data_IF_196601424778
#
_entry.id   IF_196601424778
#
_cell.length_a   1.000
_cell.length_b   1.000
_cell.length_c   1.000
_cell.angle_alpha   90.00
_cell.angle_beta   90.00
_cell.angle_gamma   90.00
#
_symmetry.space_group_name_H-M   'P 1'
#
loop_
_entity.id
_entity.type
_entity.pdbx_description
1 polymer ?
#
# COMPACT_ATOMS: atom_id res chain seq x y z
N UNK A 1 -11.99 -27.10 17.51
CA UNK A 1 -11.21 -26.53 17.45
C UNK A 1 -10.95 -26.37 15.96
N UNK A 2 -11.97 -25.03 15.91
CA UNK A 2 -12.27 -24.46 14.69
C UNK A 2 -12.38 -22.25 15.16
N UNK A 3 -11.14 -21.84 15.91
CA UNK A 3 -11.10 -20.45 16.07
C UNK A 3 -9.75 -20.08 15.84
N UNK A 4 -9.12 -20.93 14.34
CA UNK A 4 -7.70 -20.10 14.46
C UNK A 4 -7.91 -18.93 13.07
N UNK A 5 -7.44 -18.33 13.07
CA UNK A 5 -7.37 -17.15 11.96
C UNK A 5 -8.69 -17.19 11.73
N UNK A 6 -8.59 -15.18 11.42
CA UNK A 6 -9.00 -14.21 10.32
C UNK A 6 -9.19 -15.34 9.30
N UNK A 7 -10.16 -15.45 8.51
CA UNK A 7 -10.30 -16.28 7.48
C UNK A 7 -9.23 -15.39 6.48
N UNK A 8 -8.40 -16.33 5.74
CA UNK A 8 -7.59 -15.83 4.83
C UNK A 8 -8.06 -15.13 3.93
N UNK A 9 -8.89 -15.62 2.78
CA UNK A 9 -10.02 -14.66 2.43
C UNK A 9 -10.15 -12.98 2.37
N UNK A 10 -10.34 -13.22 4.32
CA UNK A 10 -10.52 -11.39 4.62
C UNK A 10 -9.04 -10.87 4.31
N UNK A 11 -8.29 -10.99 4.99
CA UNK A 11 -6.93 -11.26 4.80
C UNK A 11 -6.78 -10.67 3.76
N UNK A 12 -6.68 -11.64 2.45
CA UNK A 12 -6.70 -11.37 1.26
C UNK A 12 -7.08 -10.18 0.73
N UNK A 13 -8.55 -10.11 1.26
CA UNK A 13 -9.44 -8.95 0.86
C UNK A 13 -9.00 -7.55 0.98
N UNK A 14 -8.47 -7.61 2.23
CA UNK A 14 -7.89 -6.24 3.27
C UNK A 14 -6.93 -6.07 1.74
N UNK A 15 -5.92 -6.52 1.42
CA UNK A 15 -4.32 -6.58 1.34
C UNK A 15 -4.63 -6.46 -0.66
N UNK A 16 -5.74 -6.70 -1.28
CA UNK A 16 -6.27 -6.11 -2.57
C UNK A 16 -6.53 -4.62 -2.76
N UNK A 17 -7.54 -4.41 -1.12
CA UNK A 17 -8.64 -3.36 -1.33
C UNK A 17 -7.22 -1.96 -0.82
N UNK A 18 -6.05 -2.46 0.01
CA UNK A 18 -4.84 -1.69 0.13
C UNK A 18 -4.13 -1.38 -1.27
N UNK A 19 -3.87 -2.27 -1.91
CA UNK A 19 -3.16 -2.27 -3.18
C UNK A 19 -4.41 -1.51 -4.29
N UNK A 20 -5.53 -1.18 -4.08
CA UNK A 20 -6.53 0.08 -4.96
C UNK A 20 -5.97 1.22 -4.22
N UNK A 21 -6.07 1.39 -2.98
CA UNK A 21 -6.00 2.39 -2.48
C UNK A 21 -4.39 2.99 -2.44
N UNK A 22 -3.45 2.20 -2.79
CA UNK A 22 -2.12 2.60 -3.28
C UNK A 22 -2.04 3.15 -4.38
N UNK A 23 -2.68 2.20 -5.62
CA UNK A 23 -2.67 2.82 -6.94
C UNK A 23 -3.44 4.02 -7.02
N UNK A 24 -4.82 4.12 -6.66
CA UNK A 24 -5.20 5.40 -6.85
C UNK A 24 -4.75 6.71 -6.17
N UNK A 25 -3.71 6.29 -4.81
CA UNK A 25 -3.02 7.73 -3.81
C UNK A 25 -2.24 7.90 -4.77
N UNK A 26 -1.17 6.97 -5.46
CA UNK A 26 -0.20 7.30 -6.37
C UNK A 26 -0.20 8.16 -7.84
N UNK A 27 -2.09 7.89 -8.58
CA UNK A 27 -2.17 8.56 -9.32
C UNK A 27 -3.01 10.54 -8.88
N UNK A 28 -3.34 9.89 -7.83
CA UNK A 28 -3.63 11.22 -7.84
C UNK A 28 -2.43 12.33 -6.90
N UNK A 29 -1.74 11.87 -6.54
CA UNK A 29 -0.31 12.44 -6.30
C UNK A 29 0.79 12.76 -6.84
N UNK A 30 0.88 11.58 -8.21
CA UNK A 30 1.19 12.29 -9.69
C UNK A 30 0.35 13.37 -10.58
N UNK A 31 -0.97 13.01 -10.62
CA UNK A 31 -1.82 14.22 -11.12
C UNK A 31 -1.47 15.75 -10.68
N UNK A 32 -1.56 15.43 -9.28
CA UNK A 32 -1.68 17.07 -8.36
C UNK A 32 0.10 17.66 -8.73
N UNK A 33 1.07 16.87 -8.76
CA UNK A 33 2.36 17.63 -8.97
C UNK A 33 2.70 17.41 -10.30
N UNK A 34 2.12 16.80 -11.22
CA UNK A 34 2.20 17.71 -12.68
C UNK A 34 0.99 19.07 -12.92
N UNK A 35 0.01 19.09 -12.13
CA UNK A 35 -0.82 20.31 -11.91
C UNK A 35 -0.01 21.77 -11.36
N UNK A 36 0.46 21.18 -10.25
CA UNK A 36 1.32 22.13 -9.45
C UNK A 36 2.59 22.87 -9.60
N UNK A 37 3.81 22.14 -10.36
CA UNK A 37 4.83 22.15 -11.11
C UNK A 37 4.19 22.89 -12.12
N UNK A 38 3.26 22.80 -12.97
CA UNK A 38 2.94 23.42 -14.18
C UNK A 38 2.50 24.87 -13.47
N UNK A 39 2.39 25.40 -12.55
CA UNK A 39 1.27 26.32 -12.33
C UNK A 39 2.54 27.07 -11.16
N UNK A 40 3.53 26.32 -10.97
CA UNK A 40 4.96 27.05 -10.08
C UNK A 40 5.86 27.64 -11.37
N UNK A 41 5.79 26.57 -12.34
CA UNK A 41 6.45 26.75 -13.66
C UNK A 41 5.94 28.02 -14.64
N UNK A 42 4.57 28.57 -14.34
CA UNK A 42 4.03 29.62 -15.27
C UNK A 42 4.79 30.77 -14.81
N UNK A 43 5.19 30.79 -14.14
CA UNK A 43 5.98 32.50 -13.93
C UNK A 43 5.42 33.49 -12.49
N UNK A 44 5.14 32.18 -11.56
CA UNK A 44 4.70 32.85 -10.18
C UNK A 44 5.12 32.67 -8.97
N UNK A 45 6.08 33.95 -9.15
CA UNK A 45 7.33 34.32 -8.52
C UNK A 45 6.51 34.96 -7.31
N UNK A 46 7.80 35.56 -6.16
CA UNK A 46 8.18 36.36 -5.55
C UNK A 46 7.49 35.21 -3.82
N UNK A 47 7.20 36.28 -2.77
CA UNK A 47 7.49 35.35 -1.53
C UNK A 47 6.08 34.52 -1.06
N UNK A 48 4.62 34.71 -1.96
CA UNK A 48 3.94 33.92 -1.84
C UNK A 48 3.91 32.62 -2.79
N UNK A 49 4.60 32.30 -4.13
CA UNK A 49 5.06 31.47 -4.94
C UNK A 49 6.35 30.77 -3.93
N UNK A 50 7.51 31.29 -3.53
CA UNK A 50 8.47 30.14 -2.82
C UNK A 50 7.93 29.80 -1.76
N UNK A 51 7.00 30.44 -1.23
CA UNK A 51 6.11 29.57 0.58
C UNK A 51 4.89 28.82 0.14
N UNK A 52 4.39 28.60 -1.29
CA UNK A 52 3.37 27.91 -1.57
C UNK A 52 4.22 26.46 -1.85
N UNK A 53 5.93 27.10 -2.81
CA UNK A 53 6.22 25.54 -3.10
C UNK A 53 6.86 25.37 -1.75
N UNK A 54 7.56 25.74 -0.79
CA UNK A 54 7.84 24.94 0.45
C UNK A 54 6.66 23.68 1.25
N UNK A 55 5.24 24.73 0.94
CA UNK A 55 4.22 23.37 1.19
C UNK A 55 3.93 22.61 0.84
N UNK A 56 4.05 22.85 -1.03
CA UNK A 56 3.91 21.86 -1.77
C UNK A 56 5.01 20.30 -1.37
N UNK A 57 6.09 21.12 -1.48
CA UNK A 57 6.83 19.78 -1.20
C UNK A 57 7.27 18.94 -0.06
N UNK A 58 6.88 19.35 1.20
CA UNK A 58 6.35 18.55 2.28
C UNK A 58 4.95 18.32 2.13
N UNK A 59 4.36 18.41 1.68
CA UNK A 59 3.06 17.27 0.98
C UNK A 59 3.08 16.39 0.35
N UNK A 60 3.92 16.94 -0.49
CA UNK A 60 4.41 15.46 -2.08
C UNK A 60 5.28 14.22 -1.06
N UNK A 61 6.48 14.86 -0.19
CA UNK A 61 7.23 14.34 0.42
C UNK A 61 5.83 13.37 1.75
N UNK A 62 5.29 13.82 2.18
CA UNK A 62 4.43 13.17 2.78
C UNK A 62 3.51 12.38 2.03
N UNK A 63 3.05 12.79 1.43
CA UNK A 63 2.20 11.87 0.72
C UNK A 63 3.01 10.31 -0.35
N UNK A 64 4.18 10.11 -0.17
CA UNK A 64 5.01 9.39 -1.18
C UNK A 64 5.19 8.01 0.22
N UNK A 65 5.60 8.87 1.43
CA UNK A 65 5.64 8.01 2.91
C UNK A 65 4.59 7.57 3.08
N UNK A 66 2.93 8.18 2.62
CA UNK A 66 2.02 7.59 3.03
C UNK A 66 1.70 5.87 1.44
N UNK A 67 1.86 6.33 0.60
CA UNK A 67 2.23 5.19 -0.95
C UNK A 67 3.16 4.24 0.08
N UNK A 68 4.23 4.26 0.65
CA UNK A 68 5.29 3.62 0.84
C UNK A 68 4.26 2.83 2.12
N UNK A 69 3.92 3.16 3.03
CA UNK A 69 3.22 2.31 3.74
C UNK A 69 2.39 1.94 3.81
N UNK A 70 1.50 2.10 2.80
CA UNK A 70 0.45 0.80 2.36
C UNK A 70 0.99 -0.07 1.56
N UNK A 71 2.31 0.33 0.78
CA UNK A 71 2.47 -1.03 -0.02
C UNK A 71 3.60 -1.95 1.07
N UNK A 72 3.61 -1.37 1.78
CA UNK A 72 4.40 -1.97 3.02
C UNK A 72 3.71 -2.68 3.56
N UNK A 73 1.95 -2.37 4.44
CA UNK A 73 1.23 -3.08 4.75
C UNK A 73 0.32 -4.24 3.55
N UNK A 74 0.66 -3.77 2.42
CA UNK A 74 -0.17 -4.66 1.63
C UNK A 74 0.73 -6.01 1.34
N UNK A 75 2.24 -5.85 1.21
CA UNK A 75 3.40 -6.66 1.20
C UNK A 75 3.08 -7.74 2.43
N UNK A 76 3.29 -6.72 3.76
CA UNK A 76 3.04 -7.69 5.02
C UNK A 76 1.80 -8.58 4.61
N UNK A 77 0.68 -8.17 4.42
CA UNK A 77 -0.52 -9.01 4.56
C UNK A 77 -0.17 -10.31 3.26
N UNK A 78 0.14 -10.07 2.31
CA UNK A 78 0.22 -11.15 1.28
C UNK A 78 1.31 -11.97 1.66
N UNK A 79 2.49 -11.83 2.45
CA UNK A 79 3.65 -12.49 2.95
C UNK A 79 2.69 -13.27 4.34
N UNK A 80 1.84 -13.16 5.18
CA UNK A 80 0.79 -13.70 5.89
C UNK A 80 -0.17 -14.62 5.44
N UNK A 81 -0.56 -14.06 4.46
CA UNK A 81 -1.73 -15.54 3.39
C UNK A 81 -0.77 -16.54 2.57
N UNK A 82 0.82 -15.80 1.82
CA UNK A 82 1.63 -17.20 1.43
C UNK A 82 2.03 -17.96 2.57
N UNK A 83 2.13 -17.46 3.63
CA UNK A 83 2.80 -18.26 5.04
C UNK A 83 1.52 -19.46 5.56
N UNK A 84 0.11 -19.26 5.83
CA UNK A 84 -0.85 -19.64 5.56
C UNK A 84 -1.01 -20.74 4.89
N UNK A 85 -1.19 -20.25 3.51
CA UNK A 85 -1.25 -21.76 2.57
C UNK A 85 -0.05 -22.39 2.29
N UNK A 86 1.16 -22.50 2.88
CA UNK A 86 2.58 -23.19 3.16
C UNK A 86 2.07 -24.20 4.28
N UNK A 87 1.43 -23.38 5.53
CA UNK A 87 1.77 -24.06 6.35
C UNK A 87 0.63 -25.30 6.60
N UNK A 88 -0.35 -24.90 6.02
CA UNK A 88 -2.08 -25.63 6.05
C UNK A 88 -1.87 -27.07 4.97
N UNK A 89 -0.81 -26.85 3.36
CA UNK A 89 -0.26 -27.92 3.04
C UNK A 89 0.83 -29.31 3.66
N UNK A 90 1.22 -28.35 4.51
CA UNK A 90 2.46 -29.62 4.92
C UNK A 90 1.84 -30.40 5.65
N UNK A 91 0.58 -29.62 6.85
CA UNK A 91 0.35 -30.44 7.55
C UNK A 91 -0.86 -31.43 7.18
N UNK A 92 -1.56 -31.14 5.64
CA UNK A 92 -2.57 -32.04 5.16
C UNK A 92 -1.73 -33.29 4.46
N UNK A 93 0.00 -32.82 3.96
CA UNK A 93 0.81 -33.96 3.59
C UNK A 93 1.17 -34.44 4.57
N UNK A 94 1.62 -34.22 5.96
CA UNK A 94 1.67 -34.53 7.23
C UNK A 94 1.11 -35.57 7.62
N UNK A 95 -0.51 -35.04 7.45
CA UNK A 95 -1.22 -35.89 7.95
C UNK A 95 -1.69 -37.44 6.90
N UNK A 96 -1.64 -37.43 5.51
CA UNK A 96 -1.72 -38.08 5.07
C UNK A 96 -0.22 -38.91 4.52
N UNK A 97 0.58 -38.71 5.31
CA UNK A 97 1.48 -39.58 5.04
C UNK A 97 1.45 -40.31 6.55
N UNK A 98 0.99 -40.06 7.92
CA UNK A 98 1.25 -40.58 8.85
C UNK A 98 -0.48 -41.37 9.15
N UNK A 99 -1.25 -41.53 7.94
CA UNK A 99 -2.66 -41.94 7.83
C UNK A 99 -2.24 -43.37 7.25
N UNK A 100 -1.25 -43.92 6.82
CA UNK A 100 -0.91 -45.03 6.00
C UNK A 100 -0.13 -45.44 6.77
#
# INVERSE_FOLDING_TARGET
MGELQVSEAVVAGVARELQSAVTETQSGVTSLDGELTRLLGSGWTGQAGSAFGEVWAAWHEGAENVVKGLEAMSSALEQAVQGYGTTDADARAAVESAGM
#
